data_IF_916554413616
#
_entry.id   IF_916554413616
#
_cell.length_a   1.000
_cell.length_b   1.000
_cell.length_c   1.000
_cell.angle_alpha   90.00
_cell.angle_beta   90.00
_cell.angle_gamma   90.00
#
_symmetry.space_group_name_H-M   'P 1'
#
loop_
_entity.id
_entity.type
_entity.pdbx_description
1 polymer ?
#
# COMPACT_ATOMS: atom_id res chain seq x y z
N UNK A 1 -17.67 8.79 -48.76
CA UNK A 1 -17.45 9.95 -47.80
C UNK A 1 -18.24 8.83 -46.53
N UNK A 2 -19.26 7.92 -46.53
CA UNK A 2 -19.36 6.96 -45.09
C UNK A 2 -18.35 6.05 -44.30
N UNK A 3 -17.57 5.55 -45.11
CA UNK A 3 -16.33 5.23 -44.50
C UNK A 3 -15.98 6.09 -44.43
N UNK A 4 -15.26 7.08 -44.38
CA UNK A 4 -14.70 7.96 -43.11
C UNK A 4 -15.01 8.55 -42.39
N UNK A 5 -16.22 8.94 -42.11
CA UNK A 5 -17.09 9.03 -41.31
C UNK A 5 -17.78 7.69 -40.39
N UNK A 6 -17.30 7.01 -40.61
CA UNK A 6 -16.87 5.64 -39.66
C UNK A 6 -16.14 5.40 -38.96
N UNK A 7 -14.52 5.50 -39.97
CA UNK A 7 -13.49 5.34 -39.19
C UNK A 7 -13.13 6.62 -38.31
N UNK A 8 -13.97 7.77 -38.20
CA UNK A 8 -13.84 8.98 -37.70
C UNK A 8 -14.52 8.59 -36.18
N UNK A 9 -15.65 8.11 -36.39
CA UNK A 9 -16.33 7.66 -35.26
C UNK A 9 -15.92 6.96 -34.71
N UNK A 10 -15.41 5.56 -34.74
CA UNK A 10 -14.67 4.71 -34.55
C UNK A 10 -13.53 4.92 -33.35
N UNK A 11 -12.17 5.96 -34.45
CA UNK A 11 -11.58 6.77 -33.80
C UNK A 11 -11.39 7.37 -32.47
N UNK A 12 -12.81 8.01 -32.88
CA UNK A 12 -13.21 9.21 -31.01
C UNK A 12 -13.40 7.86 -30.13
N UNK A 13 -14.12 7.29 -30.73
CA UNK A 13 -14.85 6.27 -29.28
C UNK A 13 -13.57 5.45 -28.59
N UNK A 14 -12.98 5.15 -29.53
CA UNK A 14 -11.77 4.51 -29.01
C UNK A 14 -10.85 5.49 -28.06
N UNK A 15 -10.39 6.85 -28.62
CA UNK A 15 -10.11 7.60 -27.43
C UNK A 15 -10.64 7.90 -25.94
N UNK A 16 -11.89 8.06 -26.59
CA UNK A 16 -12.85 8.49 -25.25
C UNK A 16 -13.11 7.06 -24.34
N UNK A 17 -12.68 6.30 -24.97
CA UNK A 17 -12.83 4.97 -24.21
C UNK A 17 -11.05 4.48 -23.57
N UNK A 18 -10.41 4.90 -23.39
CA UNK A 18 -9.15 4.81 -22.68
C UNK A 18 -9.41 5.32 -21.23
N UNK A 19 -9.87 4.38 -20.64
CA UNK A 19 -9.31 4.02 -19.33
C UNK A 19 -7.94 5.13 -18.63
N UNK A 20 -7.47 6.11 -17.63
CA UNK A 20 -6.74 6.17 -17.42
C UNK A 20 -6.11 5.35 -16.79
N UNK A 21 -4.95 4.72 -17.21
CA UNK A 21 -4.60 3.43 -16.25
C UNK A 21 -3.09 3.76 -15.34
N UNK A 22 -4.64 3.70 -14.54
CA UNK A 22 -3.88 4.17 -12.99
C UNK A 22 -2.98 3.41 -12.13
N UNK A 23 -2.83 2.24 -12.14
CA UNK A 23 -1.70 1.41 -11.78
C UNK A 23 -0.02 1.84 -12.53
N UNK A 24 -0.32 2.58 -13.77
CA UNK A 24 0.80 3.19 -14.69
C UNK A 24 1.43 4.62 -13.64
N UNK A 25 0.19 5.26 -13.01
CA UNK A 25 0.39 6.40 -12.49
C UNK A 25 1.05 6.31 -10.75
N UNK A 26 0.91 5.00 -10.64
CA UNK A 26 1.56 4.73 -9.16
C UNK A 26 2.79 4.41 -9.28
N UNK A 27 3.65 4.57 -10.12
CA UNK A 27 5.11 4.17 -10.30
C UNK A 27 6.24 5.47 -10.79
N UNK A 28 4.94 6.81 -10.72
CA UNK A 28 5.94 8.20 -10.64
C UNK A 28 6.08 8.42 -9.35
N UNK A 29 6.80 9.70 -9.58
CA UNK A 29 7.40 10.12 -8.70
C UNK A 29 6.03 11.19 -7.78
N UNK A 30 5.97 11.35 -7.25
CA UNK A 30 4.32 11.91 -6.32
C UNK A 30 4.70 12.80 -5.08
N UNK A 31 4.27 13.93 -4.89
CA UNK A 31 4.78 15.37 -4.10
C UNK A 31 3.59 15.48 -3.66
N UNK A 32 2.89 15.27 -2.29
CA UNK A 32 3.69 14.15 -1.25
C UNK A 32 3.79 12.67 -1.77
N UNK A 33 4.59 12.41 -1.64
CA UNK A 33 4.16 11.04 -1.81
C UNK A 33 3.42 10.40 -1.01
N UNK A 34 2.81 9.22 -2.03
CA UNK A 34 1.92 8.02 -2.03
C UNK A 34 1.86 7.39 -0.19
N UNK A 35 3.33 7.16 0.10
CA UNK A 35 3.41 6.08 1.12
C UNK A 35 4.51 6.43 2.21
N UNK A 36 4.63 6.34 3.37
CA UNK A 36 5.70 6.63 3.76
C UNK A 36 7.30 6.35 3.70
N UNK A 37 7.98 7.14 3.51
CA UNK A 37 9.57 7.12 3.31
C UNK A 37 10.46 7.02 4.51
N UNK A 38 10.16 6.47 5.17
CA UNK A 38 11.35 6.58 6.83
C UNK A 38 12.01 5.71 6.67
N UNK A 39 13.35 6.77 7.00
CA UNK A 39 14.93 5.93 6.94
C UNK A 39 15.33 5.19 8.23
N UNK A 40 14.11 5.08 9.66
CA UNK A 40 14.35 4.68 10.33
C UNK A 40 12.81 4.19 11.31
N UNK A 41 12.36 3.48 12.01
CA UNK A 41 11.42 3.68 12.67
C UNK A 41 11.40 3.96 14.08
N UNK A 42 10.73 5.37 13.81
CA UNK A 42 10.27 6.62 14.84
C UNK A 42 9.82 5.90 15.99
N UNK A 43 10.02 6.55 17.77
CA UNK A 43 8.73 6.15 18.42
C UNK A 43 7.89 6.11 18.12
N UNK A 44 6.82 5.18 18.70
CA UNK A 44 5.41 5.24 18.47
C UNK A 44 4.94 4.61 19.61
N UNK A 45 2.97 4.41 19.72
CA UNK A 45 2.67 4.28 20.77
C UNK A 45 2.19 2.51 20.95
N UNK A 46 3.01 2.04 20.33
CA UNK A 46 2.73 0.41 20.00
C UNK A 46 2.37 -0.32 21.22
N UNK A 47 2.07 -1.29 21.39
CA UNK A 47 2.33 -2.41 22.02
C UNK A 47 1.56 -3.65 21.47
N UNK A 48 2.68 -4.50 22.62
CA UNK A 48 2.19 -5.86 22.22
C UNK A 48 0.98 -6.74 23.77
N UNK A 49 0.65 -5.39 24.28
CA UNK A 49 -0.31 -5.60 25.41
C UNK A 49 -1.82 -6.23 24.77
N UNK A 50 -1.84 -7.60 25.04
CA UNK A 50 -3.20 -8.35 24.61
C UNK A 50 -3.26 -8.39 23.34
N UNK A 51 -1.51 -9.30 22.63
CA UNK A 51 -1.52 -9.45 21.63
C UNK A 51 -0.63 -10.65 21.89
N UNK A 52 -1.28 -11.64 20.68
CA UNK A 52 -0.94 -13.18 20.98
C UNK A 52 0.34 -13.16 20.20
N UNK A 53 1.78 -14.04 20.20
CA UNK A 53 2.81 -14.14 19.44
C UNK A 53 2.40 -13.80 17.96
N UNK A 54 3.04 -13.13 17.61
CA UNK A 54 2.69 -12.74 15.73
C UNK A 54 3.58 -11.31 15.31
N UNK A 55 3.85 -11.29 13.95
CA UNK A 55 3.78 -9.79 13.64
C UNK A 55 2.67 -8.59 13.22
N UNK A 56 3.11 -7.46 13.76
CA UNK A 56 1.95 -6.79 14.00
C UNK A 56 2.32 -5.19 13.45
N UNK A 57 1.25 -5.01 12.46
CA UNK A 57 1.66 -3.34 11.57
C UNK A 57 1.53 -2.36 12.57
N UNK A 58 2.55 -1.53 12.63
CA UNK A 58 2.61 -0.09 13.21
C UNK A 58 1.79 0.64 12.58
N UNK A 59 0.33 1.09 12.91
CA UNK A 59 -0.89 1.91 12.10
C UNK A 59 -0.06 3.40 12.26
N UNK A 60 0.41 3.80 13.09
CA UNK A 60 1.46 5.22 13.07
C UNK A 60 2.74 5.75 12.51
N UNK A 61 2.71 4.28 11.83
CA UNK A 61 3.61 4.91 10.53
C UNK A 61 3.48 4.78 9.65
N UNK A 62 2.42 4.65 9.29
CA UNK A 62 1.66 4.44 7.67
C UNK A 62 1.68 2.95 7.58
N UNK A 63 2.26 1.99 8.54
CA UNK A 63 2.26 0.23 7.94
C UNK A 63 3.34 0.15 7.86
N UNK A 64 4.50 0.96 7.46
CA UNK A 64 5.80 0.89 6.88
C UNK A 64 7.09 0.38 7.99
N UNK A 65 6.30 0.70 9.37
CA UNK A 65 6.86 -0.48 10.60
C UNK A 65 6.22 -1.65 10.44
N UNK A 66 7.14 -2.52 11.38
CA UNK A 66 6.07 -3.82 12.19
C UNK A 66 6.98 -4.00 13.41
N UNK A 67 5.89 -4.94 14.38
CA UNK A 67 7.09 -5.62 15.64
C UNK A 67 6.52 -6.41 15.61
N UNK A 68 7.35 -7.38 15.88
CA UNK A 68 7.14 -8.85 16.28
C UNK A 68 7.15 -8.84 17.83
N UNK A 69 5.61 -9.14 18.33
CA UNK A 69 5.46 -9.30 19.54
C UNK A 69 5.38 -11.25 20.13
N UNK A 70 6.42 -11.43 21.63
CA UNK A 70 6.11 -12.37 21.92
C UNK A 70 6.09 -12.29 23.65
N UNK A 71 5.27 -13.11 24.61
CA UNK A 71 4.55 -12.73 25.36
C UNK A 71 4.82 -11.60 26.13
N UNK A 72 4.13 -10.60 25.57
CA UNK A 72 3.80 -9.45 25.33
C UNK A 72 4.69 -8.59 25.31
N UNK A 73 5.57 -8.43 25.36
CA UNK A 73 6.64 -8.05 24.58
C UNK A 73 6.95 -7.85 23.19
N UNK A 74 7.65 -6.74 22.80
CA UNK A 74 8.24 -6.54 21.53
C UNK A 74 9.62 -6.87 21.59
N UNK A 75 9.70 -7.81 20.49
CA UNK A 75 11.39 -8.53 20.83
C UNK A 75 12.26 -7.94 19.09
N UNK A 76 11.34 -7.55 18.00
CA UNK A 76 11.84 -6.79 17.33
C UNK A 76 10.68 -6.03 16.62
N UNK A 77 11.74 -4.85 15.86
CA UNK A 77 11.18 -3.63 14.93
C UNK A 77 11.91 -3.19 13.70
N UNK A 78 10.80 -3.75 13.02
CA UNK A 78 11.18 -3.97 11.66
C UNK A 78 11.11 -3.06 10.79
N UNK A 79 11.39 -2.66 9.81
CA UNK A 79 11.19 -1.69 8.62
C UNK A 79 10.77 -1.88 7.26
N UNK A 80 9.23 -1.84 6.55
CA UNK A 80 9.31 -2.41 5.24
C UNK A 80 10.82 -1.15 4.17
N UNK A 81 10.86 -1.97 2.99
CA UNK A 81 11.56 -1.23 1.68
C UNK A 81 10.58 -0.06 1.50
N UNK A 82 11.15 1.34 1.05
CA UNK A 82 10.40 2.28 0.30
C UNK A 82 9.61 1.78 -0.67
N UNK A 83 8.15 1.91 -0.77
CA UNK A 83 6.91 1.35 -1.63
C UNK A 83 6.29 0.20 -1.29
N UNK A 84 6.80 -0.22 0.09
CA UNK A 84 6.06 -1.47 0.58
C UNK A 84 5.68 -1.20 2.14
N UNK A 85 4.45 -1.72 2.57
CA UNK A 85 4.18 -1.66 4.14
C UNK A 85 3.34 -3.45 4.57
N UNK A 86 3.72 -3.19 5.77
CA UNK A 86 3.25 -4.69 6.19
C UNK A 86 1.72 -5.38 6.21
N UNK A 87 1.81 -6.08 5.12
CA UNK A 87 0.76 -6.41 5.21
C UNK A 87 0.45 -7.37 6.28
N UNK A 88 -0.03 -7.10 7.27
CA UNK A 88 -0.27 -8.04 8.34
C UNK A 88 -1.43 -9.61 8.23
N UNK A 89 -2.25 -9.14 7.39
CA UNK A 89 -3.01 -10.63 7.13
C UNK A 89 -1.89 -11.62 6.25
N UNK A 90 -1.22 -11.36 5.36
CA UNK A 90 -0.18 -12.44 4.78
C UNK A 90 1.07 -12.10 5.33
N UNK A 91 1.27 -11.45 6.60
CA UNK A 91 2.58 -11.39 6.87
C UNK A 91 3.75 -10.97 6.42
N UNK A 92 3.11 -9.89 4.92
CA UNK A 92 4.98 -9.92 4.27
C UNK A 92 4.91 -8.10 3.80
N UNK A 93 5.59 -7.66 4.08
CA UNK A 93 5.82 -6.24 3.22
C UNK A 93 5.04 -6.17 1.83
N UNK A 94 4.15 -6.13 1.58
CA UNK A 94 3.83 -5.97 -0.01
C UNK A 94 3.49 -4.08 -0.14
N UNK A 95 3.49 -4.21 -1.28
CA UNK A 95 3.22 -2.77 -2.15
C UNK A 95 1.82 -2.11 -1.71
N UNK A 96 2.25 -0.74 -0.57
CA UNK A 96 1.51 0.36 -0.33
C UNK A 96 -0.29 0.06 -0.88
N UNK A 97 -0.29 0.01 -1.70
CA UNK A 97 -1.64 0.13 -2.94
C UNK A 97 -2.12 -1.12 -2.32
N UNK A 98 -1.73 -2.17 -1.55
CA UNK A 98 -2.03 -3.47 -1.90
C UNK A 98 -2.51 -3.74 -0.71
N UNK A 99 -2.20 -2.82 0.26
CA UNK A 99 -2.46 -2.47 1.93
C UNK A 99 -3.08 -1.63 2.43
N UNK A 100 -3.95 -1.69 2.89
CA UNK A 100 -4.92 -1.20 3.98
C UNK A 100 -4.96 -1.15 5.30
N UNK A 101 -3.65 -0.27 5.74
CA UNK A 101 -3.41 0.31 7.36
C UNK A 101 -4.06 0.18 8.04
N UNK A 102 -4.06 -0.69 8.83
CA UNK A 102 -4.85 -0.46 10.29
C UNK A 102 -6.30 -1.38 10.25
N UNK A 103 -6.59 -1.59 8.87
CA UNK A 103 -7.94 -2.61 8.52
C UNK A 103 -7.34 -4.70 8.68
N UNK A 104 -7.93 -4.94 9.28
CA UNK A 104 -7.48 -6.70 9.36
C UNK A 104 -8.52 -7.22 8.09
N UNK A 105 -8.83 -6.25 7.00
CA UNK A 105 -9.97 -7.09 6.16
C UNK A 105 -9.39 -5.96 4.97
N UNK A 106 -8.66 -6.87 4.28
CA UNK A 106 -7.90 -6.70 2.83
C UNK A 106 -9.42 -6.71 1.35
N UNK A 107 -9.89 -7.88 1.53
CA UNK A 107 -10.51 -7.99 0.39
C UNK A 107 -11.83 -8.76 -0.03
N UNK A 108 -12.57 -7.72 0.98
CA UNK A 108 -14.03 -7.65 0.88
C UNK A 108 -14.37 -6.64 -0.09
#
# INVERSE_FOLDING_TARGET
>A
MLKILAVVILGITMVLTQQPDYYHYLHLPHSPPLHPVLSEAPPTSFSCAARPRGYYADVQTGCQVFHFCWRQHIVSTDLCANGTVFNEQFQVCDHFYNVRCGSPYEDL
#
